data_IF_397272953389
#
_entry.id   IF_397272953389
#
_cell.length_a   1.000
_cell.length_b   1.000
_cell.length_c   1.000
_cell.angle_alpha   90.00
_cell.angle_beta   90.00
_cell.angle_gamma   90.00
#
_symmetry.space_group_name_H-M   'P 1'
#
loop_
_entity.id
_entity.type
_entity.pdbx_description
1 polymer ?
#
# COMPACT_ATOMS: atom_id res chain seq x y z
N UNK A 1 18.73 -14.94 0.76
CA UNK A 1 17.25 -15.21 0.03
C UNK A 1 17.31 -17.00 0.23
N UNK A 2 15.86 -16.99 -0.22
CA UNK A 2 15.20 -18.36 0.28
C UNK A 2 15.55 -19.50 -0.79
N UNK A 3 16.43 -20.13 0.09
CA UNK A 3 17.18 -21.86 -0.37
C UNK A 3 15.98 -22.59 -0.75
N UNK A 4 16.85 -23.60 -1.36
CA UNK A 4 15.62 -25.24 -1.39
C UNK A 4 15.69 -25.76 -0.34
N UNK A 5 16.32 -25.70 0.52
CA UNK A 5 16.20 -26.35 2.07
C UNK A 5 15.06 -25.43 2.73
N UNK A 6 14.55 -23.98 2.67
CA UNK A 6 13.61 -23.50 3.33
C UNK A 6 12.35 -24.19 2.87
N UNK A 7 12.45 -24.34 1.36
CA UNK A 7 11.02 -24.83 1.36
C UNK A 7 11.08 -26.70 1.63
N UNK A 8 11.88 -27.41 1.43
CA UNK A 8 11.75 -28.74 1.92
C UNK A 8 11.59 -28.66 3.99
N UNK A 9 12.48 -27.27 3.92
CA UNK A 9 11.63 -27.17 5.88
C UNK A 9 10.76 -27.00 5.92
N UNK A 10 9.81 -26.62 4.97
CA UNK A 10 8.18 -25.61 5.46
C UNK A 10 7.17 -27.44 4.75
N UNK A 11 8.07 -27.86 4.00
CA UNK A 11 7.05 -29.19 3.46
C UNK A 11 7.23 -29.99 4.78
N UNK A 12 8.37 -30.26 5.44
CA UNK A 12 8.53 -31.28 6.58
C UNK A 12 7.45 -30.51 7.41
N UNK A 13 7.87 -29.34 7.92
CA UNK A 13 6.90 -28.61 8.79
C UNK A 13 5.26 -28.81 8.23
N UNK A 14 4.97 -28.79 7.54
CA UNK A 14 3.21 -29.01 6.83
C UNK A 14 2.86 -30.21 6.97
N UNK A 15 4.02 -31.48 6.28
CA UNK A 15 3.52 -32.89 6.60
C UNK A 15 3.71 -33.37 7.66
N UNK A 16 4.35 -32.78 8.81
CA UNK A 16 4.52 -33.60 10.11
C UNK A 16 3.18 -32.72 11.10
N UNK A 17 2.25 -31.75 10.85
CA UNK A 17 0.98 -31.17 10.64
C UNK A 17 -0.02 -32.11 10.03
N UNK A 18 0.45 -33.29 9.25
CA UNK A 18 -1.02 -34.22 8.53
C UNK A 18 -1.39 -33.62 7.08
N UNK A 19 -0.45 -32.49 6.74
CA UNK A 19 -0.97 -31.68 5.70
C UNK A 19 -0.05 -32.51 4.60
N UNK A 20 -1.08 -33.00 3.18
CA UNK A 20 -0.12 -33.45 2.24
C UNK A 20 0.21 -32.13 1.25
N UNK A 21 1.52 -32.17 1.04
CA UNK A 21 2.36 -31.24 -0.01
C UNK A 21 3.34 -31.64 -0.60
N UNK A 22 3.70 -31.20 -1.78
CA UNK A 22 4.27 -31.41 -2.13
C UNK A 22 5.26 -30.06 -2.88
N UNK A 23 7.06 -29.96 -2.95
CA UNK A 23 7.82 -28.69 -3.44
C UNK A 23 8.43 -29.22 -4.73
N UNK A 24 8.50 -28.06 -5.72
CA UNK A 24 8.72 -27.67 -7.03
C UNK A 24 9.96 -26.78 -6.63
N UNK A 25 11.09 -26.96 -6.84
CA UNK A 25 12.47 -25.97 -7.18
C UNK A 25 13.00 -26.37 -8.57
N UNK A 26 14.13 -25.12 -8.99
CA UNK A 26 14.86 -25.52 -10.18
C UNK A 26 15.69 -26.58 -10.79
N UNK A 27 15.39 -27.34 -9.64
CA UNK A 27 16.43 -28.98 -9.78
C UNK A 27 15.49 -30.14 -9.28
N UNK A 28 14.01 -29.84 -9.63
CA UNK A 28 13.30 -31.14 -9.64
C UNK A 28 12.79 -31.49 -11.15
N UNK A 29 12.78 -32.53 -11.39
CA UNK A 29 12.79 -33.33 -12.71
C UNK A 29 11.47 -32.69 -13.65
N UNK A 30 11.41 -32.75 -14.76
CA UNK A 30 10.33 -32.41 -15.43
C UNK A 30 9.10 -33.50 -15.02
N UNK A 31 9.27 -34.77 -15.48
CA UNK A 31 8.07 -35.67 -14.92
C UNK A 31 7.72 -35.36 -13.51
N UNK A 32 8.72 -35.33 -12.80
CA UNK A 32 8.26 -35.48 -11.28
C UNK A 32 7.01 -34.15 -10.77
N UNK A 33 7.45 -32.67 -11.87
CA UNK A 33 7.12 -31.78 -11.49
C UNK A 33 5.27 -31.79 -12.53
N UNK A 34 5.42 -32.60 -13.28
CA UNK A 34 4.49 -32.79 -13.89
C UNK A 34 3.26 -33.54 -13.09
N UNK A 35 3.84 -34.23 -12.28
CA UNK A 35 2.95 -35.25 -11.38
C UNK A 35 2.38 -34.49 -9.98
N UNK A 36 3.39 -33.34 -9.58
CA UNK A 36 3.30 -32.74 -8.85
C UNK A 36 2.16 -31.80 -9.20
N UNK A 37 2.14 -31.08 -10.25
CA UNK A 37 1.06 -30.08 -10.41
C UNK A 37 0.04 -30.96 -10.85
N UNK A 38 -0.10 -32.01 -11.53
CA UNK A 38 -1.50 -32.35 -11.72
C UNK A 38 -2.00 -33.31 -10.53
N UNK A 39 -1.23 -33.57 -9.11
CA UNK A 39 -2.06 -33.87 -8.14
C UNK A 39 -2.64 -32.59 -7.19
N UNK A 40 -1.59 -31.87 -7.42
CA UNK A 40 -2.52 -30.25 -6.77
C UNK A 40 -3.62 -30.18 -7.89
N UNK A 41 -3.54 -29.88 -8.58
CA UNK A 41 -4.49 -29.78 -9.27
C UNK A 41 -5.79 -30.27 -9.62
N UNK A 42 -5.65 -31.94 -9.16
CA UNK A 42 -7.08 -32.81 -9.20
C UNK A 42 -7.15 -32.83 -7.36
N UNK A 43 -6.27 -32.14 -6.26
CA UNK A 43 -7.06 -31.87 -5.25
C UNK A 43 -6.35 -32.96 -4.28
N UNK A 44 -5.21 -34.10 -4.89
CA UNK A 44 -4.99 -35.48 -4.38
C UNK A 44 -3.78 -34.62 -3.19
N UNK A 45 -2.89 -33.17 -3.54
CA UNK A 45 -2.20 -32.36 -2.66
C UNK A 45 -2.99 -31.33 -2.52
N UNK A 46 -2.64 -31.02 -1.13
CA UNK A 46 -3.74 -29.39 -0.40
C UNK A 46 -2.90 -28.48 -0.35
N UNK A 47 -1.20 -29.05 -0.62
CA UNK A 47 -0.12 -27.40 -0.98
C UNK A 47 0.82 -27.96 -1.47
N UNK A 48 0.79 -26.71 -2.74
CA UNK A 48 2.05 -27.36 -3.09
C UNK A 48 3.03 -25.94 -3.11
N UNK A 49 4.38 -25.88 -2.42
CA UNK A 49 5.50 -25.15 -2.31
C UNK A 49 6.43 -24.66 -3.58
N UNK A 50 6.38 -23.91 -4.00
CA UNK A 50 7.45 -23.51 -5.24
C UNK A 50 8.20 -22.53 -4.64
N UNK A 51 9.33 -22.92 -5.15
CA UNK A 51 11.04 -22.11 -5.30
C UNK A 51 11.21 -21.28 -6.45
N UNK A 52 10.93 -19.86 -7.14
CA UNK A 52 11.56 -19.38 -8.15
C UNK A 52 11.14 -20.50 -9.73
N UNK A 53 10.25 -21.15 -9.26
CA UNK A 53 9.43 -22.36 -10.47
C UNK A 53 7.73 -21.47 -10.39
N UNK A 54 7.37 -22.27 -11.39
CA UNK A 54 6.02 -21.67 -11.67
C UNK A 54 5.31 -19.95 -11.87
N UNK A 55 6.27 -19.72 -12.42
CA UNK A 55 6.03 -17.99 -12.85
C UNK A 55 4.90 -17.94 -13.94
N UNK A 56 4.99 -19.44 -15.09
CA UNK A 56 4.18 -19.46 -16.39
C UNK A 56 4.00 -20.63 -16.49
N UNK A 57 2.43 -20.87 -16.89
CA UNK A 57 1.79 -22.30 -17.45
C UNK A 57 1.13 -22.91 -16.33
N UNK A 58 1.42 -22.59 -15.09
CA UNK A 58 0.87 -23.47 -13.95
C UNK A 58 -0.74 -22.53 -14.15
N UNK A 59 -1.89 -23.07 -13.80
CA UNK A 59 -3.04 -22.74 -13.90
C UNK A 59 -3.77 -23.75 -12.66
N UNK A 60 -4.02 -23.28 -11.93
CA UNK A 60 -5.17 -24.27 -10.48
C UNK A 60 -6.09 -23.06 -9.56
N UNK A 61 -7.44 -23.01 -10.57
CA UNK A 61 -8.58 -21.53 -10.31
C UNK A 61 -9.03 -22.30 -8.71
N UNK A 62 -8.38 -23.55 -8.05
CA UNK A 62 -9.25 -23.94 -7.06
C UNK A 62 -8.54 -23.47 -5.98
N UNK A 63 -6.97 -22.38 -6.04
CA UNK A 63 -6.14 -21.71 -5.17
C UNK A 63 -7.31 -20.86 -3.99
N UNK A 64 -7.24 -21.28 -3.07
CA UNK A 64 -7.81 -20.37 -2.11
C UNK A 64 -6.87 -19.78 -1.09
N UNK A 65 -5.80 -20.70 -0.72
CA UNK A 65 -4.53 -19.63 -0.04
C UNK A 65 -3.51 -19.51 -0.80
N UNK A 66 -2.61 -18.51 -0.79
CA UNK A 66 -1.70 -18.10 -0.88
C UNK A 66 -0.50 -17.56 0.17
N UNK A 67 0.26 -18.21 0.46
CA UNK A 67 1.34 -18.06 1.79
C UNK A 67 2.74 -17.58 0.98
N UNK A 68 3.00 -16.17 1.07
CA UNK A 68 4.15 -15.40 0.13
C UNK A 68 5.48 -15.85 1.70
N UNK A 69 6.28 -16.37 2.01
CA UNK A 69 7.72 -16.67 2.79
C UNK A 69 8.71 -16.30 2.19
N UNK A 70 8.92 -15.33 1.28
CA UNK A 70 9.91 -14.59 1.07
C UNK A 70 9.63 -12.89 0.45
N UNK A 71 10.18 -12.13 0.88
CA UNK A 71 10.15 -11.14 0.18
C UNK A 71 10.66 -10.75 -1.71
N UNK A 72 9.41 -9.86 -1.94
CA UNK A 72 10.19 -10.16 -3.85
C UNK A 72 10.54 -8.47 -3.93
N UNK A 73 11.04 -7.78 -4.55
CA UNK A 73 11.91 -6.86 -5.38
C UNK A 73 11.13 -6.70 -6.52
N UNK A 74 10.00 -7.35 -7.17
CA UNK A 74 9.27 -7.66 -8.56
C UNK A 74 8.25 -7.28 -7.84
N UNK A 75 7.67 -6.44 -8.23
CA UNK A 75 6.28 -6.00 -8.44
C UNK A 75 5.25 -6.73 -9.98
N UNK A 76 6.05 -6.92 -10.70
CA UNK A 76 5.54 -8.18 -11.43
C UNK A 76 4.70 -9.36 -11.10
N UNK A 77 6.33 -10.11 -10.30
CA UNK A 77 5.81 -11.60 -9.59
C UNK A 77 5.56 -11.47 -8.31
N UNK A 78 4.80 -10.39 -7.83
CA UNK A 78 4.34 -10.48 -7.04
C UNK A 78 2.67 -10.34 -7.55
N UNK A 79 2.15 -9.52 -8.06
CA UNK A 79 0.86 -9.65 -8.87
C UNK A 79 0.51 -10.61 -9.57
N UNK A 80 2.11 -11.42 -10.52
CA UNK A 80 1.54 -12.57 -10.54
C UNK A 80 1.51 -13.87 -10.47
N UNK A 81 2.11 -13.87 -8.62
CA UNK A 81 1.73 -14.88 -7.41
C UNK A 81 0.52 -14.88 -7.03
N UNK A 82 0.07 -13.33 -6.70
CA UNK A 82 -1.33 -13.28 -6.36
C UNK A 82 -2.28 -13.31 -7.00
N UNK A 83 -2.26 -12.86 -8.75
CA UNK A 83 -3.19 -13.52 -9.63
C UNK A 83 -3.74 -14.58 -9.70
N UNK A 84 -3.16 -15.50 -9.10
CA UNK A 84 -3.36 -17.46 -9.09
C UNK A 84 -4.44 -17.62 -8.45
N UNK A 85 -5.00 -16.39 -7.32
CA UNK A 85 -5.74 -17.19 -6.06
C UNK A 85 -6.85 -15.73 -6.85
N UNK A 86 -7.06 -15.14 -7.93
CA UNK A 86 -8.17 -13.86 -8.29
C UNK A 86 -9.05 -15.00 -8.97
N UNK A 87 -8.35 -15.99 -10.06
CA UNK A 87 -8.97 -16.85 -10.51
C UNK A 87 -10.73 -17.52 -9.86
N UNK A 88 -11.54 -17.30 -10.35
CA UNK A 88 -12.83 -17.61 -9.99
C UNK A 88 -12.79 -19.30 -9.96
N UNK A 89 -13.32 -20.28 -9.55
CA UNK A 89 -13.47 -21.59 -9.75
C UNK A 89 -15.10 -22.18 -9.56
N UNK A 90 -16.25 -22.30 -10.30
CA UNK A 90 -17.12 -22.57 -10.05
C UNK A 90 -17.41 -24.10 -9.44
N UNK A 91 -16.55 -24.86 -9.86
CA UNK A 91 -16.65 -26.24 -9.23
C UNK A 91 -16.01 -26.58 -8.06
N UNK A 92 -15.21 -25.77 -6.94
CA UNK A 92 -14.91 -25.39 -5.82
C UNK A 92 -16.02 -24.99 -4.92
N UNK A 93 -16.82 -24.12 -5.58
CA UNK A 93 -17.27 -23.07 -4.85
C UNK A 93 -16.50 -21.79 -3.96
N UNK A 94 -15.38 -21.58 -4.91
CA UNK A 94 -14.68 -20.51 -3.98
C UNK A 94 -14.97 -19.35 -3.80
N UNK A 95 -15.24 -19.01 -3.09
CA UNK A 95 -15.53 -17.48 -2.98
C UNK A 95 -14.36 -16.28 -2.38
N UNK A 96 -13.68 -16.46 -1.80
CA UNK A 96 -12.42 -15.87 -1.72
C UNK A 96 -11.28 -16.33 -2.14
N UNK A 97 -10.20 -16.36 -1.73
CA UNK A 97 -8.76 -16.32 -1.62
C UNK A 97 -7.69 -15.53 -0.78
N UNK A 98 -7.39 -16.49 0.29
CA UNK A 98 -6.52 -16.01 1.62
C UNK A 98 -5.20 -15.98 1.36
N UNK A 99 -5.05 -14.46 1.40
CA UNK A 99 -2.99 -14.41 1.45
C UNK A 99 -2.76 -14.31 2.34
N UNK A 100 -1.40 -14.94 2.88
CA UNK A 100 -0.96 -14.84 4.00
C UNK A 100 0.82 -13.97 3.76
N UNK A 101 1.03 -13.30 3.72
CA UNK A 101 2.37 -12.28 3.10
C UNK A 101 3.16 -12.28 4.22
N UNK A 102 4.33 -12.75 4.50
CA UNK A 102 5.53 -12.79 5.63
C UNK A 102 6.48 -12.34 5.36
N UNK A 103 6.51 -12.32 3.71
CA UNK A 103 7.42 -11.41 2.96
C UNK A 103 7.47 -9.72 3.44
N UNK A 104 6.55 -9.04 3.36
CA UNK A 104 6.49 -8.12 3.79
C UNK A 104 6.26 -7.47 2.58
N UNK A 105 5.51 -8.25 1.50
CA UNK A 105 5.44 -7.58 0.04
C UNK A 105 4.17 -6.69 0.12
N UNK A 106 2.78 -7.30 0.69
CA UNK A 106 2.09 -5.83 0.88
C UNK A 106 2.82 -4.31 0.88
N UNK A 107 3.39 -4.66 1.61
CA UNK A 107 3.98 -3.32 2.44
C UNK A 107 4.98 -2.45 1.66
N UNK A 108 5.94 -3.61 0.88
CA UNK A 108 6.67 -2.60 -0.35
C UNK A 108 5.65 -2.53 -1.28
N UNK A 109 4.88 -3.08 -1.65
CA UNK A 109 4.06 -2.78 -3.36
C UNK A 109 2.89 -2.14 -3.07
N UNK A 110 2.52 -2.45 -1.85
CA UNK A 110 0.81 -1.86 -1.77
C UNK A 110 0.18 -3.13 -2.55
N UNK A 111 -1.47 -2.08 -2.47
CA UNK A 111 -2.41 -3.28 -2.67
C UNK A 111 -2.24 -3.73 -4.51
N UNK A 112 -2.74 -4.96 -4.88
CA UNK A 112 -2.60 -5.19 -6.31
C UNK A 112 -3.37 -4.66 -7.34
N UNK A 113 -4.34 -4.35 -7.01
CA UNK A 113 -5.15 -3.47 -8.35
C UNK A 113 -4.66 -1.95 -7.99
N UNK A 114 -3.74 -1.43 -7.60
CA UNK A 114 -3.41 -0.48 -7.78
C UNK A 114 -1.77 -0.70 -8.39
N UNK A 115 -0.90 -1.49 -8.12
CA UNK A 115 -0.13 -1.82 -8.86
C UNK A 115 0.45 -1.70 -10.63
N UNK A 116 0.66 -0.28 -11.41
CA UNK A 116 1.23 -0.53 -12.61
C UNK A 116 2.26 -1.64 -12.92
N UNK A 117 1.89 -2.75 -13.62
CA UNK A 117 3.06 -3.27 -13.98
C UNK A 117 3.37 -2.83 -15.46
N UNK A 118 4.81 -1.87 -15.54
CA UNK A 118 5.18 -1.51 -16.47
C UNK A 118 5.69 -2.06 -17.34
N UNK A 119 5.53 -2.71 -18.73
CA UNK A 119 5.99 -3.53 -19.76
C UNK A 119 7.61 -2.48 -19.80
N UNK A 120 8.51 -4.08 -19.30
CA UNK A 120 10.18 -4.10 -19.77
C UNK A 120 10.73 -3.13 -20.85
N UNK A 121 11.03 -1.94 -20.64
CA UNK A 121 11.43 -1.02 -21.65
C UNK A 121 11.70 0.81 -21.62
N UNK A 122 11.16 1.24 -19.88
CA UNK A 122 11.45 2.13 -19.54
C UNK A 122 12.60 2.39 -18.73
N UNK A 123 13.18 3.79 -18.99
CA UNK A 123 14.38 3.87 -17.50
C UNK A 123 13.92 3.85 -16.47
N UNK A 124 14.12 3.48 -15.59
CA UNK A 124 13.59 3.87 -13.97
C UNK A 124 14.67 6.04 -14.16
N UNK A 125 13.79 6.96 -13.59
CA UNK A 125 14.12 8.03 -13.26
C UNK A 125 14.96 7.28 -11.54
N UNK A 126 16.40 7.97 -11.45
CA UNK A 126 16.94 7.75 -10.09
C UNK A 126 16.07 8.21 -9.21
N UNK A 127 15.44 6.70 -8.45
CA UNK A 127 14.65 7.26 -7.03
C UNK A 127 16.05 7.29 -6.24
N UNK A 128 15.76 8.04 -4.75
CA UNK A 128 16.87 7.67 -3.84
C UNK A 128 17.32 6.33 -3.53
N UNK A 129 18.77 6.17 -3.24
CA UNK A 129 19.24 4.98 -3.06
C UNK A 129 18.35 4.97 -1.73
N UNK A 130 18.00 4.20 -0.46
CA UNK A 130 17.32 3.64 0.75
C UNK A 130 18.83 3.00 1.45
N UNK A 131 18.82 4.07 2.05
CA UNK A 131 19.54 3.66 3.23
C UNK A 131 19.67 3.55 4.88
N UNK A 132 20.90 2.53 5.08
CA UNK A 132 20.67 2.34 6.70
C UNK A 132 21.63 2.97 7.52
N UNK A 133 21.36 2.90 8.77
CA UNK A 133 22.16 3.43 9.50
C UNK A 133 23.28 1.90 10.33
N UNK A 134 24.25 2.23 10.22
CA UNK A 134 25.19 1.51 11.21
C UNK A 134 25.10 1.27 12.58
N UNK A 135 24.92 0.48 13.00
CA UNK A 135 24.84 0.35 14.75
C UNK A 135 25.63 0.33 15.83
N UNK A 136 26.98 -0.06 14.90
CA UNK A 136 28.21 0.45 15.21
C UNK A 136 28.79 2.10 15.52
N UNK A 137 28.56 2.40 14.19
CA UNK A 137 29.31 3.19 14.00
C UNK A 137 28.48 4.79 13.55
N UNK A 138 27.26 4.39 13.64
CA UNK A 138 26.15 5.88 12.50
C UNK A 138 26.30 5.84 11.69
N UNK A 139 27.10 5.23 10.62
CA UNK A 139 27.11 5.64 9.43
C UNK A 139 25.96 5.32 8.75
N UNK A 140 25.45 6.26 7.78
CA UNK A 140 24.18 5.86 6.98
C UNK A 140 25.08 5.26 5.68
N UNK A 141 24.66 3.85 5.07
CA UNK A 141 25.30 3.24 4.77
C UNK A 141 24.07 2.75 3.29
N UNK A 142 24.36 2.04 2.26
CA UNK A 142 23.05 1.52 1.08
C UNK A 142 22.98 0.38 2.09
N UNK A 143 20.87 0.71 2.26
CA UNK A 143 20.55 -0.70 2.76
C UNK A 143 20.52 -2.07 2.42
N UNK A 144 21.62 -2.30 1.34
CA UNK A 144 21.70 -3.74 0.59
C UNK A 144 23.55 -3.96 1.31
N UNK A 145 24.19 -3.26 1.79
CA UNK A 145 24.94 -3.56 2.72
C UNK A 145 25.75 -4.69 3.55
N UNK A 146 26.05 -5.29 2.85
CA UNK A 146 26.21 -6.49 4.14
C UNK A 146 27.40 -6.67 5.26
N UNK A 147 28.33 -5.25 5.25
CA UNK A 147 29.31 -5.03 5.78
C UNK A 147 29.28 -3.47 5.70
N UNK A 148 29.39 -2.82 6.36
CA UNK A 148 30.08 -1.82 7.10
C UNK A 148 31.48 -1.24 6.00
N UNK A 149 31.91 -0.29 5.51
CA UNK A 149 32.57 -0.07 4.73
C UNK A 149 33.65 0.57 5.57
N UNK A 150 32.88 1.47 6.97
CA UNK A 150 33.66 1.94 7.62
C UNK A 150 34.58 1.29 9.31
N UNK A 151 33.71 0.75 9.12
CA UNK A 151 33.95 -0.04 10.98
C UNK A 151 33.79 -1.66 10.66
N UNK A 152 33.64 -1.63 9.49
CA UNK A 152 33.72 -3.35 9.23
C UNK A 152 32.51 -4.58 10.01
N UNK A 153 31.13 -3.43 10.62
CA UNK A 153 30.57 -4.33 11.02
C UNK A 153 29.25 -5.37 10.07
N UNK A 154 29.56 -6.88 10.04
CA UNK A 154 29.02 -7.31 9.67
C UNK A 154 27.14 -7.68 10.18
N UNK A 155 26.41 -7.04 8.83
CA UNK A 155 24.81 -7.20 9.28
C UNK A 155 24.60 -8.43 9.53
N UNK A 156 23.78 -8.74 10.14
CA UNK A 156 23.33 -10.27 10.63
C UNK A 156 22.17 -10.66 9.01
N UNK A 157 22.42 -11.54 8.67
CA UNK A 157 21.22 -11.98 7.79
C UNK A 157 19.71 -11.62 8.33
N UNK A 158 19.01 -10.86 7.30
CA UNK A 158 17.81 -10.77 7.44
C UNK A 158 16.46 -11.91 7.38
N UNK A 159 16.15 -12.21 8.31
CA UNK A 159 15.04 -13.27 8.29
C UNK A 159 14.40 -13.23 7.07
N UNK A 160 14.65 -14.16 6.29
CA UNK A 160 13.62 -14.21 5.05
C UNK A 160 12.32 -13.86 4.91
N UNK A 161 11.49 -14.34 6.35
CA UNK A 161 9.88 -13.76 6.37
C UNK A 161 9.85 -13.73 7.91
N UNK A 162 9.08 -12.61 8.11
CA UNK A 162 8.50 -12.23 9.36
C UNK A 162 7.81 -13.44 9.99
N UNK A 163 7.93 -13.67 11.41
CA UNK A 163 7.28 -15.03 12.46
C UNK A 163 5.85 -14.49 12.27
N UNK A 164 5.14 -13.38 11.83
CA UNK A 164 3.21 -12.75 11.66
C UNK A 164 2.96 -12.80 10.76
N UNK A 165 1.83 -12.84 10.00
CA UNK A 165 1.72 -12.63 8.46
C UNK A 165 1.39 -10.92 8.43
N UNK A 166 1.28 -10.20 7.49
CA UNK A 166 0.66 -8.59 7.23
C UNK A 166 -0.42 -8.16 7.76
N UNK A 167 -1.32 -7.84 8.32
CA UNK A 167 -2.54 -7.51 8.22
C UNK A 167 -2.85 -6.42 6.92
N UNK A 168 -2.32 -5.89 6.91
CA UNK A 168 -2.47 -4.59 5.75
C UNK A 168 -3.29 -5.11 4.51
N UNK A 169 -3.87 -4.51 4.19
CA UNK A 169 -4.95 -4.47 3.19
C UNK A 169 -4.65 -4.72 1.52
N UNK A 170 -4.80 -6.12 1.30
CA UNK A 170 -4.19 -6.66 -0.19
C UNK A 170 -4.95 -6.06 -1.38
N UNK A 171 -6.07 -5.59 -1.24
CA UNK A 171 -6.75 -4.79 -2.12
C UNK A 171 -7.09 -3.33 -1.61
N UNK A 172 -7.10 -2.36 -2.19
CA UNK A 172 -7.46 -1.01 -2.30
C UNK A 172 -8.69 -0.82 -1.35
N UNK A 173 -9.97 -1.86 -1.83
CA UNK A 173 -10.90 -1.62 -1.10
C UNK A 173 -11.52 -2.32 0.05
N UNK A 174 -10.09 -2.78 0.28
CA UNK A 174 -10.13 -4.07 1.89
C UNK A 174 -9.63 -2.52 2.82
N UNK A 175 -8.61 -1.20 2.32
CA UNK A 175 -8.72 -0.38 2.97
C UNK A 175 -9.30 0.10 3.49
N UNK A 176 -9.05 0.27 5.06
CA UNK A 176 -10.56 0.86 5.72
C UNK A 176 -10.31 2.57 5.82
N UNK A 177 -11.11 3.44 5.72
CA UNK A 177 -11.14 4.69 6.15
C UNK A 177 -10.89 4.99 7.65
N UNK A 178 -10.20 5.87 7.78
CA UNK A 178 -10.00 5.98 9.43
C UNK A 178 -10.19 8.04 9.66
N UNK A 179 -11.03 7.96 10.84
CA UNK A 179 -11.62 9.66 11.43
C UNK A 179 -10.02 9.65 12.10
N UNK A 180 -9.53 11.42 11.94
CA UNK A 180 -8.71 11.96 12.17
C UNK A 180 -9.10 13.30 12.74
N UNK A 181 -9.23 13.15 13.81
CA UNK A 181 -9.51 14.80 14.71
C UNK A 181 -8.49 15.88 14.39
N UNK A 182 -9.29 17.11 14.02
CA UNK A 182 -8.48 18.12 13.02
C UNK A 182 -8.18 19.40 14.30
N UNK A 183 -7.03 19.32 14.66
CA UNK A 183 -6.42 20.71 15.65
C UNK A 183 -6.10 21.72 14.82
N UNK A 184 -5.81 21.78 13.88
CA UNK A 184 -4.96 23.09 13.24
C UNK A 184 -5.58 22.66 11.41
N UNK A 185 -5.65 24.13 10.71
CA UNK A 185 -5.94 23.84 9.21
C UNK A 185 -5.36 24.85 8.62
N UNK A 186 -4.39 24.71 7.44
CA UNK A 186 -3.57 25.85 6.94
C UNK A 186 -3.52 25.97 5.63
N UNK A 187 -3.35 27.36 4.99
CA UNK A 187 -3.49 27.58 3.35
C UNK A 187 -2.88 28.03 2.73
N UNK A 188 -2.49 27.56 2.03
CA UNK A 188 -1.02 27.61 1.00
C UNK A 188 -1.22 27.98 -0.53
N UNK A 189 -0.98 28.88 -1.51
CA UNK A 189 -0.68 29.04 -2.29
C UNK A 189 0.29 27.71 -3.15
N UNK A 190 -0.74 27.11 -3.89
CA UNK A 190 0.10 25.98 -4.76
C UNK A 190 0.53 26.37 -6.19
N UNK A 191 1.26 26.47 -6.42
CA UNK A 191 1.14 26.65 -8.56
C UNK A 191 2.72 25.37 -8.81
N UNK A 192 1.92 24.96 -9.90
CA UNK A 192 2.93 24.12 -10.82
C UNK A 192 2.95 24.68 -12.24
N UNK A 193 4.57 25.16 -13.09
CA UNK A 193 4.71 24.86 -13.91
C UNK A 193 3.94 24.42 -15.11
N UNK A 194 3.49 25.10 -16.02
CA UNK A 194 2.05 24.82 -17.00
C UNK A 194 0.70 24.11 -16.77
N UNK A 195 0.48 24.39 -15.47
CA UNK A 195 -0.68 24.45 -14.74
C UNK A 195 -1.42 25.31 -13.74
N UNK A 196 -2.43 25.29 -13.77
CA UNK A 196 -3.01 26.35 -13.10
C UNK A 196 -3.46 26.36 -11.92
N UNK A 197 -3.31 27.46 -10.97
CA UNK A 197 -2.91 27.59 -9.31
C UNK A 197 -3.96 26.72 -8.88
N UNK A 198 -3.90 25.94 -7.75
CA UNK A 198 -4.21 25.67 -6.55
C UNK A 198 -3.68 26.21 -4.80
N UNK A 199 -5.16 26.13 -4.14
CA UNK A 199 -5.26 25.89 -2.97
C UNK A 199 -5.11 24.92 -2.12
N UNK A 200 -3.45 24.80 -1.93
CA UNK A 200 -3.09 23.44 -0.60
C UNK A 200 -3.50 24.07 0.49
N UNK A 201 -4.70 22.74 1.09
CA UNK A 201 -5.06 22.90 2.50
C UNK A 201 -4.50 21.87 2.77
N UNK A 202 -3.87 21.67 4.25
CA UNK A 202 -3.05 21.00 4.95
C UNK A 202 -4.10 21.39 6.34
N UNK A 203 -4.25 19.65 6.63
CA UNK A 203 -5.14 19.65 7.96
C UNK A 203 -3.71 18.59 9.23
N UNK A 204 -3.89 19.58 10.13
CA UNK A 204 -2.95 18.84 11.42
C UNK A 204 -3.69 18.13 12.10
N UNK A 205 -3.44 16.85 12.51
CA UNK A 205 -4.06 16.07 13.26
C UNK A 205 -3.13 15.32 14.11
N UNK A 206 -2.89 15.82 15.23
CA UNK A 206 -1.92 15.45 16.37
C UNK A 206 -0.11 15.81 15.46
N UNK A 207 0.02 14.61 15.64
CA UNK A 207 1.95 14.54 14.26
C UNK A 207 1.36 14.40 13.00
N UNK A 208 0.25 13.94 12.31
CA UNK A 208 -0.15 13.42 11.04
C UNK A 208 -0.20 15.09 10.68
N UNK A 209 -0.06 14.91 9.05
CA UNK A 209 -0.41 15.74 8.16
C UNK A 209 -1.14 15.43 7.31
N UNK A 210 -2.23 16.30 6.52
CA UNK A 210 -3.07 15.76 5.63
C UNK A 210 -2.98 16.84 4.49
N UNK A 211 -2.66 16.46 3.10
CA UNK A 211 -2.83 17.72 2.29
C UNK A 211 -3.91 17.62 1.54
N UNK A 212 -4.89 18.32 0.92
CA UNK A 212 -6.10 18.40 -0.40
C UNK A 212 -5.22 20.39 -0.84
N UNK A 213 -5.80 19.47 -2.50
CA UNK A 213 -5.87 20.64 -3.20
C UNK A 213 -7.03 21.17 -3.68
N UNK A 214 -7.39 22.44 -3.97
CA UNK A 214 -8.86 22.78 -3.45
C UNK A 214 -8.32 23.43 -5.48
N UNK A 215 -9.12 23.57 -6.44
CA UNK A 215 -8.69 24.52 -7.63
C UNK A 215 -9.89 25.13 -8.08
N UNK A 216 -9.56 26.05 -7.72
CA UNK A 216 -10.83 27.64 -8.03
C UNK A 216 -10.91 28.01 -9.14
N UNK A 217 -9.09 27.62 -10.13
CA UNK A 217 -9.41 28.56 -11.68
C UNK A 217 -9.37 26.83 -12.38
N UNK A 218 -9.56 25.77 -12.38
CA UNK A 218 -9.88 24.63 -13.16
C UNK A 218 -10.95 24.96 -13.97
N UNK A 219 -11.91 24.27 -14.76
CA UNK A 219 -12.90 23.47 -15.41
C UNK A 219 -13.47 22.78 -14.83
N UNK A 220 -14.90 22.13 -15.14
CA UNK A 220 -15.32 21.00 -14.59
C UNK A 220 -15.24 20.44 -13.75
N UNK A 221 -15.33 19.39 -13.59
CA UNK A 221 -15.57 18.36 -12.11
C UNK A 221 -14.20 19.34 -10.85
N UNK A 222 -13.12 19.31 -11.11
CA UNK A 222 -11.96 20.10 -10.17
C UNK A 222 -12.75 21.47 -9.73
N UNK A 223 -13.29 22.37 -10.22
CA UNK A 223 -14.06 23.76 -10.01
C UNK A 223 -15.26 23.47 -9.37
N UNK A 224 -15.98 22.15 -9.63
CA UNK A 224 -17.14 21.65 -9.14
C UNK A 224 -16.87 21.09 -7.74
N UNK A 225 -15.66 20.63 -7.48
CA UNK A 225 -15.39 19.77 -6.11
C UNK A 225 -14.74 21.58 -5.38
N UNK A 226 -14.15 22.81 -5.89
CA UNK A 226 -13.49 23.55 -5.22
C UNK A 226 -15.01 24.17 -4.61
N UNK A 227 -16.47 24.71 -5.37
CA UNK A 227 -17.58 25.51 -5.57
C UNK A 227 -17.79 24.36 -4.03
N UNK A 228 -17.82 23.17 -3.60
CA UNK A 228 -18.79 22.07 -2.87
C UNK A 228 -17.86 22.23 -1.60
N UNK A 229 -16.22 22.42 -1.88
CA UNK A 229 -15.41 22.74 -0.53
C UNK A 229 -15.64 24.05 0.30
N UNK A 230 -15.76 25.28 -1.01
CA UNK A 230 -16.03 26.49 -0.40
C UNK A 230 -17.37 26.66 0.36
N UNK A 231 -18.59 26.11 -0.57
CA UNK A 231 -20.07 26.17 0.51
C UNK A 231 -20.01 25.28 1.91
N UNK A 232 -19.28 23.95 2.03
CA UNK A 232 -19.17 24.36 3.18
C UNK A 232 -18.69 24.39 4.41
N UNK A 233 -17.72 25.63 3.77
CA UNK A 233 -16.62 26.11 4.77
C UNK A 233 -17.09 27.52 5.21
N UNK A 234 -17.52 28.18 3.89
CA UNK A 234 -18.02 29.58 3.80
C UNK A 234 -19.35 30.14 4.08
N UNK A 235 -19.73 29.03 3.01
CA UNK A 235 -21.49 28.99 2.90
C UNK A 235 -21.66 29.63 1.24
N UNK A 236 -22.72 30.36 1.00
CA UNK A 236 -23.38 31.08 -0.28
C UNK A 236 -22.95 32.10 -0.28
N UNK A 237 -22.60 32.85 0.92
CA UNK A 237 -22.30 34.26 0.79
C UNK A 237 -20.89 34.27 1.50
N UNK A 238 -19.77 35.05 1.21
CA UNK A 238 -19.51 35.83 -0.23
C UNK A 238 -19.35 34.58 -1.14
N UNK A 239 -19.79 34.60 -2.36
CA UNK A 239 -19.44 33.66 -3.63
C UNK A 239 -18.35 33.08 -3.84
N UNK A 240 -18.44 31.91 -4.11
CA UNK A 240 -16.72 30.94 -4.63
C UNK A 240 -16.17 31.78 -5.33
N UNK A 241 -14.58 32.26 -4.90
CA UNK A 241 -13.99 32.98 -5.76
C UNK A 241 -13.21 32.12 -7.04
N UNK A 242 -12.75 32.59 -7.83
CA UNK A 242 -12.84 32.33 -9.37
C UNK A 242 -11.20 32.35 -9.51
N UNK A 243 -10.41 32.86 -8.45
CA UNK A 243 -9.43 32.82 -8.57
C UNK A 243 -8.43 32.15 -7.00
N UNK A 244 -7.42 31.84 -6.97
CA UNK A 244 -6.76 31.29 -5.95
C UNK A 244 -6.11 32.01 -4.92
N UNK A 245 -5.72 33.35 -5.65
CA UNK A 245 -5.35 34.30 -5.00
C UNK A 245 -6.11 35.29 -3.99
N UNK A 246 -7.26 35.17 -4.26
CA UNK A 246 -8.70 36.10 -3.74
C UNK A 246 -9.22 35.22 -2.58
N UNK A 247 -8.92 33.75 -3.48
CA UNK A 247 -9.65 32.34 -2.12
C UNK A 247 -8.73 32.49 -1.10
N UNK A 248 -7.42 32.37 -1.20
CA UNK A 248 -6.24 32.62 0.11
C UNK A 248 -6.39 33.30 1.02
N UNK A 249 -6.89 34.34 0.25
CA UNK A 249 -6.40 36.00 0.94
C UNK A 249 -7.80 36.25 2.15
N UNK A 250 -9.24 35.66 1.61
CA UNK A 250 -10.20 35.43 2.20
C UNK A 250 -10.23 34.24 3.40
N UNK A 251 -9.58 32.81 3.28
CA UNK A 251 -9.70 32.02 3.94
C UNK A 251 -8.40 32.68 5.29
N UNK A 252 -7.75 32.90 4.85
CA UNK A 252 -6.71 33.74 6.10
C UNK A 252 -7.03 34.76 6.76
N UNK A 253 -8.37 35.36 6.14
CA UNK A 253 -8.63 37.00 7.50
C UNK A 253 -9.81 36.87 7.49
N UNK A 254 -10.49 35.68 7.26
CA UNK A 254 -12.17 35.58 7.66
C UNK A 254 -11.73 34.37 8.79
N UNK A 255 -12.54 34.33 9.16
CA UNK A 255 -13.42 32.77 10.21
C UNK A 255 -14.24 32.23 9.47
N UNK A 256 -13.55 31.07 9.07
CA UNK A 256 -14.66 30.35 7.99
C UNK A 256 -14.32 28.70 8.88
N UNK A 257 -15.73 27.46 8.57
CA UNK A 257 -15.78 27.15 9.58
C UNK A 257 -14.69 25.50 9.16
N UNK A 258 -13.96 25.92 10.51
CA UNK A 258 -12.88 24.37 10.29
C UNK A 258 -13.42 23.07 10.68
N UNK A 259 -13.03 21.63 9.70
CA UNK A 259 -13.82 20.75 10.17
C UNK A 259 -13.46 20.10 11.31
N UNK A 260 -14.28 19.48 12.39
CA UNK A 260 -13.78 18.74 13.74
C UNK A 260 -12.79 17.64 13.67
N UNK A 261 -13.15 16.35 11.88
CA UNK A 261 -12.38 15.88 11.96
C UNK A 261 -12.31 15.05 10.36
N UNK A 262 -11.45 14.54 10.38
CA UNK A 262 -11.22 14.41 8.32
C UNK A 262 -11.85 12.71 8.54
N UNK A 263 -12.47 12.33 7.53
CA UNK A 263 -11.99 10.97 6.94
C UNK A 263 -10.91 10.72 6.00
N UNK A 264 -9.76 9.78 6.44
CA UNK A 264 -8.59 9.58 5.06
C UNK A 264 -8.97 7.97 4.74
N UNK A 265 -8.48 7.36 3.74
CA UNK A 265 -8.64 5.99 3.22
C UNK A 265 -7.16 6.49 2.03
N UNK A 266 -6.38 5.39 2.52
CA UNK A 266 -5.25 4.70 1.85
C UNK A 266 -5.13 4.96 0.44
N UNK A 267 -5.06 6.08 -0.46
CA UNK A 267 -4.39 5.72 -1.99
C UNK A 267 -3.31 5.53 -2.86
N UNK A 268 -2.92 4.40 -3.12
CA UNK A 268 -1.53 4.24 -3.25
C UNK A 268 -0.61 4.72 -2.22
N UNK A 269 0.31 5.44 -2.85
CA UNK A 269 1.56 6.52 -1.69
C UNK A 269 0.98 7.38 -1.54
N UNK A 270 -0.41 7.89 -1.66
CA UNK A 270 -1.15 9.08 -0.86
C UNK A 270 -2.09 8.61 0.26
N UNK A 271 -2.75 9.81 0.97
CA UNK A 271 -3.72 9.43 1.82
C UNK A 271 -4.68 10.50 1.47
N UNK A 272 -5.91 10.66 1.15
CA UNK A 272 -7.17 10.90 0.32
C UNK A 272 -8.07 11.10 1.22
N UNK A 273 -8.22 12.41 1.68
CA UNK A 273 -9.46 12.99 2.84
C UNK A 273 -11.06 12.71 1.52
N UNK A 274 -12.09 11.67 2.24
CA UNK A 274 -13.06 11.68 1.55
C UNK A 274 -14.15 12.36 1.89
N UNK A 275 -14.24 12.59 3.42
CA UNK A 275 -15.21 12.94 4.28
C UNK A 275 -14.68 13.93 5.27
N UNK A 276 -15.53 14.62 5.57
CA UNK A 276 -15.15 15.99 7.18
C UNK A 276 -16.44 15.83 7.82
N UNK A 277 -16.18 16.17 8.97
CA UNK A 277 -16.96 16.32 10.37
C UNK A 277 -16.71 17.49 11.00
N UNK A 278 -18.29 18.26 10.61
CA UNK A 278 -17.90 19.84 11.40
C UNK A 278 -19.17 19.83 12.85
N UNK A 279 -18.69 19.53 13.91
CA UNK A 279 -19.10 19.80 14.90
C UNK A 279 -19.98 21.46 15.36
N UNK A 280 -21.03 21.16 15.93
CA UNK A 280 -21.75 22.95 16.25
C UNK A 280 -20.92 23.59 17.25
N UNK A 281 -20.80 24.62 17.01
CA UNK A 281 -20.06 25.88 17.58
C UNK A 281 -19.80 25.34 19.00
N UNK A 282 -21.08 24.75 19.70
CA UNK A 282 -21.64 24.65 21.16
C UNK A 282 -21.10 23.84 21.68
N UNK A 283 -20.18 22.56 20.99
CA UNK A 283 -19.61 21.44 21.49
C UNK A 283 -18.24 21.86 21.90
N UNK A 284 -17.71 22.47 20.46
CA UNK A 284 -15.95 22.82 20.51
C UNK A 284 -15.59 23.46 22.22
N UNK A 285 -16.46 24.47 22.62
CA UNK A 285 -16.15 24.89 24.12
C UNK A 285 -16.23 23.76 24.87
N UNK A 286 -16.97 22.93 25.09
CA UNK A 286 -16.87 21.68 26.20
C UNK A 286 -16.10 20.57 25.95
N UNK A 287 -15.58 20.58 25.07
CA UNK A 287 -14.37 19.36 24.30
C UNK A 287 -13.20 19.70 25.17
N UNK A 288 -13.17 21.20 24.71
CA UNK A 288 -11.27 21.95 24.79
C UNK A 288 -11.04 22.84 26.13
N UNK A 289 -12.35 23.24 26.82
CA UNK A 289 -12.35 24.59 27.65
C UNK A 289 -11.90 24.06 29.35
N UNK A 290 -10.70 24.33 29.15
CA UNK A 290 -9.84 24.42 30.72
C UNK A 290 -8.59 24.98 30.76
#
# INVERSE_FOLDING_TARGET
GVSVNHCLEIEDKLKRRGIQCGTIHGKTPLSARIQLIQSYTSGNLRCLISQGVLTTGFDAPRTDLIALLRSTKSAGLYVQVLGRGLRISPETGKANCLVLDYGGNVERHGPIDQIKVRNAGKKKEPGEMPVKECPKCQLFIPCFASECPDCGYIFPPQDPHKATASNKAVLSAMQQAEWYPVEAVFYQLHSKAFSNNSVKVTYQCGTEFFDEWVCFEHTGFPKHRALTWWVQRVGYQPPCPNNCDSALEYLNNNKVKTPSAIQVKPEGKYKKIINYEFLPETIKEMAYGN
#
